data_IF_978723165766
#
_entry.id   IF_978723165766
#
_cell.length_a   1.000
_cell.length_b   1.000
_cell.length_c   1.000
_cell.angle_alpha   90.00
_cell.angle_beta   90.00
_cell.angle_gamma   90.00
#
_symmetry.space_group_name_H-M   'P 1'
#
loop_
_entity.id
_entity.type
_entity.pdbx_description
1 polymer ?
#
# COMPACT_ATOMS: atom_id res chain seq x y z
N UNK A 1 3.68 17.26 4.93
CA UNK A 1 4.89 16.76 5.71
C UNK A 1 6.18 16.67 5.13
N UNK A 2 7.30 16.15 5.96
CA UNK A 2 8.42 16.21 5.18
C UNK A 2 8.53 15.06 4.10
N UNK A 3 9.40 14.85 2.79
CA UNK A 3 9.92 13.33 1.98
C UNK A 3 10.10 12.14 3.16
N UNK A 4 9.68 11.08 2.58
CA UNK A 4 10.08 9.70 3.04
C UNK A 4 11.95 9.82 3.25
N UNK A 5 12.34 9.48 4.32
CA UNK A 5 14.08 9.24 4.76
C UNK A 5 14.32 7.66 4.19
N UNK A 6 15.74 7.58 3.81
CA UNK A 6 16.79 6.61 3.27
C UNK A 6 15.60 5.28 2.95
N UNK A 7 15.31 5.60 1.90
CA UNK A 7 14.95 4.84 0.73
C UNK A 7 15.97 4.34 -0.10
N UNK A 8 15.55 2.94 -0.04
CA UNK A 8 15.87 1.84 -0.53
C UNK A 8 15.52 0.93 -1.31
N UNK A 9 16.00 -0.08 -1.95
CA UNK A 9 15.62 -0.85 -2.58
C UNK A 9 16.29 -2.52 -2.77
N UNK A 10 15.59 -3.38 -2.50
CA UNK A 10 16.23 -4.73 -2.74
C UNK A 10 15.93 -5.57 -3.30
N UNK A 11 16.54 -6.45 -4.40
CA UNK A 11 15.88 -7.15 -5.37
C UNK A 11 15.81 -8.57 -4.85
N UNK A 12 15.25 -9.25 -4.94
CA UNK A 12 15.16 -10.51 -4.81
C UNK A 12 14.79 -11.37 -6.47
N UNK A 13 15.71 -11.31 -7.45
CA UNK A 13 15.69 -12.36 -8.69
C UNK A 13 14.87 -13.63 -8.48
N UNK A 14 15.38 -14.25 -7.38
CA UNK A 14 14.47 -15.51 -7.84
C UNK A 14 12.69 -15.86 -7.59
N UNK A 15 12.37 -14.81 -7.14
CA UNK A 15 11.01 -14.21 -6.96
C UNK A 15 10.74 -13.23 -7.82
N UNK A 16 11.49 -12.52 -8.88
CA UNK A 16 11.00 -11.47 -8.87
C UNK A 16 9.98 -10.37 -8.11
N UNK A 17 10.85 -10.05 -7.24
CA UNK A 17 10.28 -8.88 -6.15
C UNK A 17 11.25 -7.82 -6.09
N UNK A 18 10.69 -6.56 -5.97
CA UNK A 18 11.70 -5.57 -5.39
C UNK A 18 11.09 -4.97 -4.13
N UNK A 19 11.58 -4.91 -2.96
CA UNK A 19 11.33 -4.97 -2.29
C UNK A 19 11.58 -2.77 -1.62
N UNK A 20 10.88 -2.29 -1.95
CA UNK A 20 11.29 -0.80 -1.14
C UNK A 20 11.13 -0.38 0.03
N UNK A 21 12.06 -0.02 1.03
CA UNK A 21 12.08 0.51 2.43
C UNK A 21 12.01 1.73 2.66
N UNK A 22 11.69 2.27 3.22
CA UNK A 22 11.82 3.81 4.00
C UNK A 22 11.46 4.39 5.37
N UNK A 23 12.26 4.87 5.82
CA UNK A 23 12.21 6.08 7.27
C UNK A 23 10.76 6.45 7.02
N UNK A 24 9.43 6.41 7.66
CA UNK A 24 7.97 7.08 7.90
C UNK A 24 8.88 8.56 8.44
N UNK A 25 8.29 9.79 7.60
CA UNK A 25 8.34 10.78 8.44
C UNK A 25 8.08 11.25 9.63
N UNK A 26 8.76 11.94 10.40
CA UNK A 26 8.79 11.86 12.08
C UNK A 26 7.53 12.79 12.45
N UNK A 27 6.62 13.17 11.65
CA UNK A 27 5.55 14.06 11.85
C UNK A 27 4.44 13.70 12.17
N UNK A 28 3.44 14.11 13.36
CA UNK A 28 2.52 13.34 13.68
C UNK A 28 0.98 13.22 12.72
N UNK A 29 1.10 14.04 11.77
CA UNK A 29 0.36 14.08 10.47
C UNK A 29 0.61 13.25 9.56
N UNK A 30 1.25 12.48 9.37
CA UNK A 30 1.51 11.56 7.88
C UNK A 30 0.50 10.39 8.07
N UNK A 31 -0.28 10.29 7.38
CA UNK A 31 -1.49 9.46 7.19
C UNK A 31 -1.70 8.99 5.78
N UNK A 32 0.05 8.48 5.41
CA UNK A 32 -0.08 7.28 3.65
C UNK A 32 1.02 7.98 3.08
N UNK A 33 1.15 7.13 2.10
CA UNK A 33 2.37 7.53 1.23
C UNK A 33 1.75 6.83 -0.10
N UNK A 34 2.00 7.58 -1.29
CA UNK A 34 2.17 7.27 -3.00
C UNK A 34 3.17 6.97 -3.30
N UNK A 35 3.22 5.77 -3.94
CA UNK A 35 4.25 5.12 -4.65
C UNK A 35 4.53 4.97 -6.20
N UNK A 36 5.62 5.84 -6.94
CA UNK A 36 5.52 5.91 -8.03
C UNK A 36 6.77 4.62 -8.56
N UNK A 37 6.38 4.55 -10.01
CA UNK A 37 7.54 3.95 -10.90
C UNK A 37 7.08 4.73 -12.44
N UNK A 38 8.67 5.24 -12.42
CA UNK A 38 9.24 6.05 -13.88
C UNK A 38 7.97 7.18 -13.59
N UNK A 39 7.83 7.94 -12.60
CA UNK A 39 6.52 9.44 -12.70
C UNK A 39 5.44 8.98 -12.65
N UNK A 40 5.27 7.44 -13.14
CA UNK A 40 3.48 6.65 -12.90
C UNK A 40 3.42 6.36 -11.39
N UNK A 41 2.09 6.57 -11.14
CA UNK A 41 1.41 6.12 -9.54
C UNK A 41 0.99 4.46 -9.53
N UNK A 42 2.12 3.83 -9.02
CA UNK A 42 1.91 2.49 -8.74
C UNK A 42 1.39 2.12 -7.71
N UNK A 43 0.68 2.26 -6.53
CA UNK A 43 -0.09 2.42 -5.44
C UNK A 43 -0.24 3.71 -4.67
N UNK A 44 -1.12 3.81 -3.41
CA UNK A 44 -1.72 4.61 -2.98
C UNK A 44 -1.94 4.11 -2.06
N UNK A 45 -0.73 3.57 -1.16
CA UNK A 45 -0.77 2.80 0.10
C UNK A 45 -2.25 3.26 0.84
N UNK A 46 -2.82 1.65 0.77
CA UNK A 46 -4.30 1.73 1.44
C UNK A 46 -3.49 1.15 2.72
N UNK A 47 -3.75 2.66 4.02
CA UNK A 47 -4.63 2.00 5.16
C UNK A 47 -5.53 1.29 5.40
N UNK A 48 -5.32 0.28 6.38
CA UNK A 48 -6.18 -0.73 6.61
C UNK A 48 -7.31 0.03 6.84
N UNK A 49 -8.20 -0.03 6.13
CA UNK A 49 -9.67 0.46 6.16
C UNK A 49 -10.49 -0.52 7.07
N UNK A 50 -11.25 -0.11 7.95
CA UNK A 50 -11.66 -0.99 9.26
C UNK A 50 -13.64 -0.05 8.71
N UNK A 51 -14.50 -1.21 8.93
CA UNK A 51 -15.77 -0.66 8.92
C UNK A 51 -16.61 -0.15 9.11
N UNK A 52 -17.67 -0.03 9.04
CA UNK A 52 -18.97 1.49 9.41
C UNK A 52 -19.01 0.95 10.74
N UNK A 53 -19.18 2.30 11.66
CA UNK A 53 -19.54 2.62 13.12
C UNK A 53 -20.52 3.35 12.56
N UNK A 54 -21.41 3.37 13.15
CA UNK A 54 -23.07 4.14 13.44
C UNK A 54 -23.86 4.06 14.19
N UNK A 55 -24.28 5.30 14.84
CA UNK A 55 -25.56 4.89 15.82
C UNK A 55 -26.05 6.47 15.36
N UNK A 56 -27.93 6.10 15.14
CA UNK A 56 -28.28 5.02 14.73
C UNK A 56 -28.04 4.47 13.36
N UNK A 57 -28.58 3.12 13.19
CA UNK A 57 -28.13 2.57 11.58
C UNK A 57 -29.47 3.38 10.81
N UNK A 58 -30.35 3.25 10.93
CA UNK A 58 -31.69 2.92 10.16
C UNK A 58 -32.75 4.08 10.44
N UNK A 59 -32.82 4.67 12.15
CA UNK A 59 -33.82 5.34 12.78
C UNK A 59 -33.18 6.86 13.60
N UNK A 60 -33.79 7.56 14.01
CA UNK A 60 -33.15 8.36 15.02
C UNK A 60 -33.04 7.32 16.45
N UNK A 61 -31.69 8.16 17.03
CA UNK A 61 -31.08 7.71 18.54
C UNK A 61 -32.03 7.53 19.30
N UNK A 62 -31.70 6.23 20.31
CA UNK A 62 -32.65 6.59 21.65
C UNK A 62 -32.28 7.50 22.43
N UNK A 63 -33.02 8.00 23.06
CA UNK A 63 -32.89 8.38 24.75
C UNK A 63 -32.25 7.89 25.92
N UNK A 64 -31.38 8.74 26.70
CA UNK A 64 -30.73 7.77 27.86
C UNK A 64 -29.21 6.70 27.50
N UNK A 65 -29.24 7.10 26.06
CA UNK A 65 -27.48 6.05 25.79
C UNK A 65 -27.08 6.54 26.76
N UNK A 66 -25.76 5.72 26.83
CA UNK A 66 -24.38 5.62 27.60
C UNK A 66 -23.61 3.97 26.60
N UNK A 67 -23.15 4.62 25.79
CA UNK A 67 -22.73 3.38 24.69
C UNK A 67 -21.21 3.72 24.65
N UNK A 68 -20.62 3.13 24.56
CA UNK A 68 -19.00 3.02 24.10
C UNK A 68 -18.67 2.28 23.12
N UNK A 69 -17.77 3.16 22.29
CA UNK A 69 -17.34 2.50 20.66
C UNK A 69 -15.66 2.33 20.65
N UNK A 70 -15.18 1.04 20.97
CA UNK A 70 -13.78 1.12 21.08
C UNK A 70 -13.34 1.03 19.64
N UNK A 71 -12.16 1.77 19.75
CA UNK A 71 -11.69 1.35 17.91
C UNK A 71 -10.83 0.13 17.59
N UNK A 72 -11.14 -0.32 16.46
CA UNK A 72 -10.16 -1.66 16.72
C UNK A 72 -8.64 -1.35 17.09
N UNK A 73 -7.63 -2.71 16.96
CA UNK A 73 -6.35 -3.16 17.52
C UNK A 73 -6.11 -2.62 16.06
N UNK A 74 -4.44 -2.30 16.00
CA UNK A 74 -4.02 -2.21 17.36
C UNK A 74 -3.65 -0.37 17.87
N UNK A 75 -4.47 -0.60 18.96
CA UNK A 75 -4.31 0.87 19.81
C UNK A 75 -3.49 1.75 19.35
N UNK A 76 -2.10 1.15 19.28
CA UNK A 76 -1.18 2.06 19.38
C UNK A 76 -1.16 2.27 17.67
N UNK A 77 -2.20 2.77 17.24
CA UNK A 77 -2.04 3.23 16.25
C UNK A 77 -2.37 4.99 15.60
N UNK A 78 -2.20 6.03 15.24
CA UNK A 78 -3.33 7.05 14.44
C UNK A 78 -4.25 6.59 13.66
N UNK A 79 -5.19 7.00 13.85
CA UNK A 79 -7.01 6.87 13.17
C UNK A 79 -7.25 8.35 12.80
N UNK A 80 -7.74 7.99 11.34
CA UNK A 80 -8.19 9.04 10.75
C UNK A 80 -9.85 8.87 10.74
N UNK A 81 -10.72 9.32 11.31
CA UNK A 81 -12.38 9.53 11.59
C UNK A 81 -12.69 10.25 10.25
N UNK A 82 -13.63 9.58 9.04
CA UNK A 82 -14.56 10.35 8.47
C UNK A 82 -16.09 10.22 8.79
N UNK A 83 -16.73 11.20 8.99
CA UNK A 83 -18.15 11.42 9.30
C UNK A 83 -18.73 11.78 8.49
N UNK A 84 -19.37 10.22 7.80
CA UNK A 84 -20.43 10.85 6.78
C UNK A 84 -21.75 12.07 7.41
N UNK A 85 -22.11 11.82 8.22
CA UNK A 85 -23.29 12.40 8.82
C UNK A 85 -23.21 12.68 10.52
N UNK A 86 -23.62 13.76 10.76
CA UNK A 86 -23.51 14.09 12.12
C UNK A 86 -24.63 15.14 12.35
N UNK A 87 -25.63 14.74 13.06
CA UNK A 87 -26.49 15.44 13.84
C UNK A 87 -27.35 14.85 15.29
N UNK A 88 -26.96 15.76 16.24
CA UNK A 88 -27.03 15.10 17.21
C UNK A 88 -27.86 16.10 18.28
N UNK A 89 -28.66 16.67 18.97
CA UNK A 89 -29.49 17.60 19.83
C UNK A 89 -28.50 18.43 20.66
N UNK A 90 -28.40 19.33 19.90
CA UNK A 90 -27.58 20.79 20.29
C UNK A 90 -27.03 20.60 21.75
N UNK A 91 -26.47 20.76 22.22
CA UNK A 91 -25.48 21.00 23.06
C UNK A 91 -26.70 19.82 24.69
N UNK A 92 -27.44 19.01 24.24
CA UNK A 92 -27.66 18.04 24.71
C UNK A 92 -27.10 16.66 24.54
N UNK A 93 -26.79 16.36 23.48
CA UNK A 93 -26.72 14.71 23.28
C UNK A 93 -24.90 14.82 22.36
N UNK A 94 -23.66 14.53 23.20
CA UNK A 94 -23.16 14.18 23.01
C UNK A 94 -21.97 12.82 22.46
N UNK A 95 -21.27 12.95 21.68
CA UNK A 95 -20.62 12.18 20.91
C UNK A 95 -18.87 12.44 21.29
N UNK A 96 -18.53 11.96 22.67
CA UNK A 96 -17.25 12.53 23.59
C UNK A 96 -16.13 11.30 22.88
N UNK A 97 -14.89 11.82 22.90
CA UNK A 97 -13.63 11.08 22.55
C UNK A 97 -13.06 11.41 24.06
N UNK A 98 -13.21 9.67 24.03
CA UNK A 98 -12.22 9.66 25.72
C UNK A 98 -10.78 8.81 25.24
N UNK A 99 -9.66 9.33 26.22
CA UNK A 99 -8.69 8.34 26.91
C UNK A 99 -8.65 7.60 27.62
N UNK A 100 -8.34 6.20 27.17
CA UNK A 100 -7.83 5.08 28.71
C UNK A 100 -7.02 5.65 29.89
N UNK A 101 -7.34 5.76 31.29
CA UNK A 101 -8.55 5.20 31.57
C UNK A 101 -9.99 5.68 31.62
N UNK A 102 -10.18 7.21 31.65
CA UNK A 102 -11.72 8.08 31.43
C UNK A 102 -11.34 9.65 31.26
N UNK A 103 -10.48 10.06 30.43
CA UNK A 103 -10.07 11.84 30.19
C UNK A 103 -10.79 11.42 28.83
N UNK A 104 -11.73 12.71 29.36
CA UNK A 104 -12.63 13.63 27.75
C UNK A 104 -11.06 14.34 27.09
N UNK A 105 -11.20 13.73 25.52
CA UNK A 105 -9.91 14.34 24.92
C UNK A 105 -10.88 15.80 24.26
N UNK A 106 -12.02 15.30 23.79
CA UNK A 106 -12.85 16.31 23.09
C UNK A 106 -14.60 15.86 22.88
N UNK A 107 -15.27 16.14 22.42
CA UNK A 107 -17.39 16.01 22.41
C UNK A 107 -17.13 17.13 21.40
N UNK A 108 -18.25 16.32 20.58
CA UNK A 108 -19.05 16.28 19.21
C UNK A 108 -20.77 16.21 19.65
N UNK A 109 -21.53 18.03 19.22
CA UNK A 109 -22.81 17.98 19.17
C UNK A 109 -23.37 18.58 18.18
N UNK A 110 -24.90 18.66 17.78
CA UNK A 110 -25.31 19.53 17.08
C UNK A 110 -25.03 18.96 15.87
N UNK A 111 -26.20 19.68 15.10
CA UNK A 111 -25.65 19.27 13.05
C UNK A 111 -24.21 19.85 12.73
N UNK A 112 -23.78 19.16 11.67
CA UNK A 112 -22.52 19.95 11.27
C UNK A 112 -22.64 18.84 9.75
N UNK A 113 -21.76 19.46 8.86
CA UNK A 113 -21.56 18.91 7.25
C UNK A 113 -20.50 17.65 7.96
N UNK A 114 -20.02 16.73 6.62
CA UNK A 114 -19.53 15.84 6.36
C UNK A 114 -18.02 16.51 7.10
N UNK A 115 -16.99 16.16 8.16
CA UNK A 115 -15.99 16.04 8.25
C UNK A 115 -15.14 14.94 9.28
N UNK A 116 -14.03 15.22 9.20
CA UNK A 116 -12.65 14.34 9.85
C UNK A 116 -12.30 15.02 10.58
N UNK A 117 -12.08 13.86 11.67
CA UNK A 117 -10.92 14.22 12.76
C UNK A 117 -10.14 12.91 13.06
N UNK A 118 -8.84 13.42 13.60
CA UNK A 118 -7.87 12.80 13.96
C UNK A 118 -7.56 12.07 15.35
N UNK A 119 -7.02 10.91 15.40
CA UNK A 119 -6.98 10.34 16.94
C UNK A 119 -5.73 9.85 16.73
N UNK A 120 -5.12 10.80 17.93
CA UNK A 120 -3.75 10.06 18.29
C UNK A 120 -3.27 8.33 18.85
N UNK A 121 -2.11 7.86 18.85
CA UNK A 121 -2.03 6.65 18.72
C UNK A 121 -1.68 6.82 20.33
N UNK A 122 -3.19 5.80 21.55
CA UNK A 122 -3.60 5.40 22.26
C UNK A 122 -4.57 4.76 22.39
N UNK A 123 -4.96 4.23 23.58
CA UNK A 123 -5.91 4.11 24.22
C UNK A 123 -7.53 4.50 24.10
N UNK A 124 -7.78 5.21 22.97
CA UNK A 124 -9.23 5.96 22.80
C UNK A 124 -10.35 4.97 22.32
N UNK A 125 -11.51 6.10 22.80
CA UNK A 125 -12.96 5.25 22.32
C UNK A 125 -13.86 6.22 21.80
N UNK A 126 -14.96 6.11 21.39
CA UNK A 126 -15.97 7.05 21.39
C UNK A 126 -17.22 6.57 22.45
N UNK A 127 -17.38 7.91 23.30
CA UNK A 127 -18.88 7.32 24.22
C UNK A 127 -20.03 8.12 23.92
N UNK A 128 -21.05 8.07 23.48
CA UNK A 128 -22.32 8.48 23.00
C UNK A 128 -23.42 8.60 23.99
N UNK A 129 -23.97 9.87 24.17
CA UNK A 129 -24.37 9.83 25.60
C UNK A 129 -25.83 11.25 24.99
N UNK A 130 -27.12 10.37 25.56
CA UNK A 130 -27.88 10.98 25.13
C UNK A 130 -28.76 11.58 26.57
N UNK A 131 -29.57 12.59 26.55
CA UNK A 131 -30.74 13.07 27.36
C UNK A 131 -31.80 12.22 27.14
N UNK A 132 -33.17 12.88 28.13
CA UNK A 132 -34.20 12.28 28.33
C UNK A 132 -34.99 12.48 27.27
N UNK A 133 -34.68 13.60 26.00
CA UNK A 133 -35.74 13.87 25.06
C UNK A 133 -35.12 14.18 23.94
N UNK A 134 -36.08 14.12 23.05
CA UNK A 134 -34.73 15.41 21.57
C UNK A 134 -34.16 14.01 21.04
N UNK A 135 -34.70 13.28 19.74
CA UNK A 135 -33.63 12.68 19.14
C UNK A 135 -33.16 13.34 17.59
N UNK A 136 -32.46 12.69 17.51
CA UNK A 136 -31.70 13.19 15.48
C UNK A 136 -31.46 11.90 14.84
N UNK A 137 -31.21 11.84 13.84
CA UNK A 137 -30.55 11.15 12.97
C UNK A 137 -28.99 10.49 13.60
N UNK A 138 -28.31 11.20 14.70
CA UNK A 138 -27.41 10.62 15.14
C UNK A 138 -25.81 10.77 14.17
N UNK A 139 -24.85 9.90 14.24
CA UNK A 139 -23.97 10.11 13.20
C UNK A 139 -23.52 8.63 13.00
N UNK A 140 -22.79 9.23 11.64
CA UNK A 140 -21.97 8.23 11.45
C UNK A 140 -20.49 8.19 10.48
N UNK A 141 -19.97 7.03 10.89
CA UNK A 141 -18.68 7.09 10.06
C UNK A 141 -18.18 5.76 9.37
N UNK A 142 -17.93 5.77 8.00
CA UNK A 142 -18.18 4.84 7.11
C UNK A 142 -17.01 4.26 6.87
N UNK A 143 -15.75 4.63 7.88
CA UNK A 143 -14.56 4.05 7.51
C UNK A 143 -13.99 4.86 8.21
N UNK A 144 -13.06 3.84 8.61
CA UNK A 144 -11.92 4.35 9.99
C UNK A 144 -10.51 4.04 9.43
N UNK A 145 -9.97 4.84 9.02
CA UNK A 145 -8.51 4.53 8.40
C UNK A 145 -7.24 4.60 9.63
N UNK A 146 -6.66 3.28 9.68
CA UNK A 146 -5.46 3.02 10.87
C UNK A 146 -4.33 3.06 10.38
N UNK A 147 -3.36 3.90 11.20
CA UNK A 147 -2.04 4.73 10.52
C UNK A 147 -1.37 4.07 11.56
N UNK A 148 -0.38 2.70 11.73
CA UNK A 148 0.49 1.70 11.98
C UNK A 148 1.69 3.44 12.53
N UNK A 149 2.40 3.54 13.78
CA UNK A 149 3.46 4.27 13.45
C UNK A 149 4.48 3.27 13.91
N UNK A 150 4.34 2.75 12.55
CA UNK A 150 5.77 2.02 12.02
C UNK A 150 6.98 3.16 11.56
N UNK A 151 8.30 3.01 12.05
CA UNK A 151 9.33 3.30 11.50
C UNK A 151 9.76 3.50 10.25
N UNK A 152 9.68 1.82 9.68
CA UNK A 152 10.48 1.53 8.95
C UNK A 152 9.18 1.05 7.99
N UNK A 153 8.83 1.22 6.89
CA UNK A 153 7.78 0.80 5.99
C UNK A 153 8.38 0.23 4.47
N UNK A 154 7.70 -0.68 4.64
CA UNK A 154 7.77 -1.18 2.66
C UNK A 154 6.92 -1.55 1.49
N UNK A 155 7.39 -1.42 0.64
CA UNK A 155 6.08 -1.82 -0.28
C UNK A 155 7.20 -3.43 -1.48
N UNK A 156 6.32 -3.96 -1.74
CA UNK A 156 6.85 -5.12 -2.75
C UNK A 156 6.35 -5.20 -4.06
N UNK A 157 7.19 -4.89 -4.88
CA UNK A 157 6.33 -5.02 -6.19
C UNK A 157 6.83 -6.02 -7.00
N UNK A 158 6.10 -7.06 -7.60
CA UNK A 158 5.96 -8.15 -8.27
C UNK A 158 6.54 -8.54 -10.01
N UNK A 159 6.54 -9.44 -10.06
CA UNK A 159 6.54 -9.97 -11.67
C UNK A 159 7.43 -8.58 -12.26
N UNK A 160 8.15 -7.63 -11.79
CA UNK A 160 9.25 -6.86 -12.58
C UNK A 160 9.94 -8.12 -13.46
N UNK A 161 10.12 -7.09 -15.07
CA UNK A 161 10.91 -7.49 -15.85
C UNK A 161 12.80 -7.19 -15.98
N UNK A 162 13.90 -7.73 -16.38
CA UNK A 162 14.77 -7.02 -16.78
C UNK A 162 14.79 -5.85 -17.26
N UNK A 163 15.38 -4.26 -16.75
CA UNK A 163 15.49 -3.42 -17.02
C UNK A 163 16.00 -2.11 -16.03
N UNK A 164 15.92 -0.84 -16.40
CA UNK A 164 16.30 0.07 -15.02
C UNK A 164 14.84 1.14 -14.64
N UNK A 165 14.81 0.73 -13.43
CA UNK A 165 13.91 1.57 -12.75
C UNK A 165 13.15 2.60 -12.09
N UNK A 166 13.08 3.66 -12.21
CA UNK A 166 12.81 5.02 -10.81
C UNK A 166 11.60 4.48 -10.21
N UNK A 167 12.09 4.21 -8.64
CA UNK A 167 10.94 3.71 -7.72
C UNK A 167 10.84 5.26 -7.05
N UNK A 168 9.72 5.86 -6.93
CA UNK A 168 9.68 7.38 -5.80
C UNK A 168 8.34 6.81 -5.00
N UNK A 169 8.97 7.38 -3.68
CA UNK A 169 7.74 7.71 -2.05
C UNK A 169 7.57 9.06 -1.99
N UNK A 170 6.46 9.13 -1.82
CA UNK A 170 5.95 10.15 -1.05
C UNK A 170 5.19 9.94 -0.01
N UNK A 171 5.34 11.17 1.13
CA UNK A 171 4.10 10.84 2.03
C UNK A 171 3.08 11.93 2.11
N UNK A 172 1.73 11.48 2.31
CA UNK A 172 0.68 12.25 2.56
C UNK A 172 -0.25 12.62 3.66
N UNK A 173 -0.31 13.76 4.29
CA UNK A 173 -0.63 14.31 5.55
C UNK A 173 -2.32 14.32 5.72
N UNK A 174 -2.70 14.57 6.46
CA UNK A 174 -3.72 13.88 7.25
C UNK A 174 -5.39 14.58 6.19
N UNK A 175 -4.38 16.16 5.66
CA UNK A 175 -5.51 16.95 4.95
C UNK A 175 -5.12 16.82 3.74
N UNK A 176 -4.26 15.43 3.05
CA UNK A 176 -4.09 15.36 1.90
C UNK A 176 -2.96 15.85 1.26
N UNK A 177 -2.41 16.56 1.88
CA UNK A 177 -1.23 17.53 1.30
C UNK A 177 0.09 16.17 1.26
N UNK A 178 0.44 16.11 -0.20
CA UNK A 178 1.38 15.51 -0.35
C UNK A 178 3.19 16.07 -0.48
N UNK A 179 4.08 15.65 -0.02
CA UNK A 179 5.53 15.83 0.67
C UNK A 179 6.09 15.64 -1.08
N UNK A 180 7.26 16.22 -1.16
CA UNK A 180 8.25 16.04 -2.22
C UNK A 180 8.63 14.79 -2.19
N UNK A 181 9.11 14.19 -3.21
CA UNK A 181 9.33 12.86 -4.09
C UNK A 181 10.79 12.61 -3.58
N UNK A 182 10.88 11.36 -3.00
CA UNK A 182 12.48 10.54 -2.41
C UNK A 182 12.31 9.42 -3.98
N UNK A 183 13.32 9.82 -4.49
CA UNK A 183 13.55 8.53 -5.87
C UNK A 183 15.06 7.93 -5.57
N UNK A 184 14.74 6.60 -6.33
CA UNK A 184 15.83 5.63 -6.01
C UNK A 184 15.36 4.76 -7.62
N UNK A 185 16.96 4.55 -8.28
CA UNK A 185 17.01 4.23 -9.51
C UNK A 185 17.80 2.67 -9.01
N UNK A 186 16.70 1.69 -9.73
CA UNK A 186 17.04 0.37 -9.29
C UNK A 186 17.06 -0.08 -11.17
N UNK A 187 18.25 -1.37 -11.03
CA UNK A 187 19.19 -1.54 -12.32
C UNK A 187 18.88 -2.81 -12.10
N UNK A 188 18.15 -3.78 -13.04
CA UNK A 188 17.66 -5.19 -12.48
C UNK A 188 17.96 -5.78 -13.99
N UNK A 189 19.05 -6.93 -13.55
CA UNK A 189 19.66 -7.88 -14.66
C UNK A 189 19.01 -9.00 -15.17
N UNK A 190 18.99 -9.37 -16.43
CA UNK A 190 18.22 -10.29 -17.25
C UNK A 190 19.09 -11.22 -16.50
N UNK A 191 18.20 -12.25 -15.58
CA UNK A 191 19.06 -13.54 -15.20
C UNK A 191 18.18 -14.34 -15.26
N UNK A 192 17.16 -14.46 -16.90
CA UNK A 192 16.40 -15.99 -17.42
C UNK A 192 16.85 -16.26 -18.71
N UNK A 193 17.01 -17.22 -18.53
CA UNK A 193 17.85 -18.11 -19.75
C UNK A 193 17.00 -18.38 -20.97
N UNK A 194 17.32 -17.62 -22.26
CA UNK A 194 16.44 -18.33 -23.25
C UNK A 194 16.18 -19.69 -22.86
N UNK A 195 14.66 -20.40 -23.97
CA UNK A 195 14.32 -21.55 -23.91
C UNK A 195 15.15 -21.90 -24.76
N UNK A 196 15.54 -23.40 -24.79
CA UNK A 196 15.66 -24.22 -26.02
C UNK A 196 15.19 -24.54 -26.75
N UNK A 197 16.20 -24.14 -27.94
CA UNK A 197 15.64 -24.34 -29.51
C UNK A 197 14.53 -25.28 -29.86
N UNK A 198 13.40 -25.12 -30.70
CA UNK A 198 12.32 -26.35 -30.42
C UNK A 198 12.73 -26.73 -32.23
N UNK A 199 12.10 -28.08 -32.84
CA UNK A 199 12.20 -28.53 -34.19
C UNK A 199 13.60 -28.63 -34.84
N UNK A 200 14.67 -28.95 -33.69
CA UNK A 200 15.83 -28.83 -34.22
C UNK A 200 15.84 -30.26 -35.35
N UNK A 201 16.35 -30.04 -36.50
CA UNK A 201 16.70 -31.29 -37.52
C UNK A 201 17.81 -30.84 -38.04
N UNK A 202 18.28 -32.36 -39.03
CA UNK A 202 19.74 -32.63 -39.46
C UNK A 202 19.27 -33.05 -40.63
N UNK A 203 19.95 -32.67 -41.93
CA UNK A 203 19.69 -33.43 -43.15
C UNK A 203 21.15 -33.47 -43.18
N UNK A 204 21.20 -34.76 -44.00
CA UNK A 204 22.61 -35.24 -44.51
C UNK A 204 23.25 -34.58 -45.73
N UNK A 205 24.26 -34.48 -45.91
CA UNK A 205 24.92 -33.66 -47.13
C UNK A 205 26.54 -34.52 -47.20
N UNK A 206 26.68 -34.67 -48.38
CA UNK A 206 28.27 -34.96 -48.53
C UNK A 206 29.76 -33.93 -47.85
N UNK A 207 29.93 -34.44 -46.97
CA UNK A 207 30.81 -34.05 -45.94
C UNK A 207 30.67 -33.24 -44.86
N UNK A 208 29.09 -32.65 -45.13
CA UNK A 208 27.88 -32.13 -43.87
C UNK A 208 27.38 -32.23 -43.62
N UNK A 209 26.40 -31.99 -42.61
CA UNK A 209 24.92 -31.68 -42.26
C UNK A 209 24.36 -30.41 -42.48
N UNK A 210 23.44 -30.09 -42.81
CA UNK A 210 22.29 -29.10 -42.65
C UNK A 210 21.63 -29.14 -41.27
N UNK A 211 21.78 -28.30 -40.39
CA UNK A 211 20.89 -28.74 -39.49
C UNK A 211 19.94 -27.06 -39.50
N UNK A 212 19.07 -27.38 -38.73
CA UNK A 212 17.57 -26.33 -39.09
C UNK A 212 17.01 -26.41 -37.76
N UNK A 213 16.35 -25.40 -37.15
CA UNK A 213 15.48 -25.55 -35.62
C UNK A 213 14.27 -24.19 -35.81
N UNK A 214 13.52 -24.07 -35.21
CA UNK A 214 12.79 -23.11 -34.92
C UNK A 214 13.40 -21.98 -34.12
N UNK A 215 13.19 -20.65 -34.90
CA UNK A 215 14.05 -19.76 -33.79
C UNK A 215 13.11 -19.55 -32.85
N UNK A 216 13.69 -19.13 -31.40
CA UNK A 216 13.29 -19.19 -29.92
C UNK A 216 12.52 -17.25 -30.84
N UNK A 217 12.08 -16.89 -29.55
CA UNK A 217 11.36 -15.35 -29.63
C UNK A 217 11.85 -14.79 -28.82
N UNK A 218 12.55 -15.12 -27.56
CA UNK A 218 13.46 -14.20 -26.61
C UNK A 218 14.00 -12.96 -26.98
N UNK A 219 14.09 -11.79 -26.73
CA UNK A 219 14.80 -10.56 -27.31
C UNK A 219 16.08 -10.67 -26.84
N UNK A 220 16.56 -11.58 -26.11
CA UNK A 220 18.07 -11.35 -25.26
C UNK A 220 18.52 -12.33 -26.09
N UNK A 221 18.02 -13.43 -26.70
CA UNK A 221 18.87 -14.13 -27.98
C UNK A 221 20.46 -13.64 -28.25
N UNK A 222 21.43 -14.35 -28.33
CA UNK A 222 22.49 -13.61 -28.57
C UNK A 222 23.25 -14.75 -29.77
N UNK A 223 22.52 -15.99 -29.80
CA UNK A 223 22.90 -17.19 -30.90
C UNK A 223 23.18 -18.16 -30.19
N UNK A 224 23.00 -18.89 -31.05
CA UNK A 224 23.08 -21.00 -30.66
C UNK A 224 24.34 -21.38 -30.76
N UNK A 225 24.57 -22.05 -29.68
CA UNK A 225 25.83 -23.13 -29.49
C UNK A 225 25.38 -24.46 -30.13
N UNK A 226 26.08 -25.08 -31.11
CA UNK A 226 26.09 -26.40 -31.66
C UNK A 226 27.00 -27.15 -31.26
N UNK A 227 26.45 -28.60 -30.77
CA UNK A 227 27.32 -29.13 -30.24
C UNK A 227 27.16 -30.45 -30.85
N UNK A 228 28.31 -31.50 -31.48
CA UNK A 228 28.61 -32.60 -31.33
C UNK A 228 29.03 -33.72 -30.58
N UNK A 229 28.40 -34.43 -30.13
CA UNK A 229 28.65 -35.60 -29.17
C UNK A 229 30.25 -36.26 -29.06
N UNK A 230 31.25 -36.09 -29.84
CA UNK A 230 32.78 -36.08 -30.04
C UNK A 230 33.42 -34.73 -29.56
N UNK A 231 32.47 -34.20 -29.60
CA UNK A 231 32.89 -32.46 -28.99
C UNK A 231 33.33 -32.38 -27.66
N UNK A 232 34.26 -31.44 -27.19
CA UNK A 232 34.06 -30.88 -25.33
C UNK A 232 33.92 -29.19 -26.18
N UNK A 233 33.16 -29.12 -26.79
CA UNK A 233 32.38 -27.06 -26.89
C UNK A 233 31.42 -27.28 -27.95
N UNK A 234 31.47 -26.04 -28.34
CA UNK A 234 30.74 -25.83 -29.45
C UNK A 234 31.00 -25.77 -30.49
N UNK A 235 30.73 -26.25 -31.71
CA UNK A 235 31.19 -26.54 -33.34
C UNK A 235 31.32 -24.67 -33.53
N UNK A 236 30.56 -24.19 -33.03
CA UNK A 236 30.88 -22.64 -33.86
C UNK A 236 31.43 -21.84 -32.82
N UNK A 237 32.47 -22.17 -31.82
CA UNK A 237 33.39 -21.32 -30.93
C UNK A 237 34.86 -20.81 -31.58
N UNK A 238 34.72 -21.04 -33.54
CA UNK A 238 36.15 -20.97 -33.65
C UNK A 238 36.00 -19.82 -35.00
N UNK A 239 37.13 -18.83 -34.83
CA UNK A 239 36.57 -17.43 -35.37
C UNK A 239 36.48 -17.75 -37.15
#
# INVERSE_FOLDING_TARGET
>A
PSPPQNLEANIYGNIHLVRLTWDSPPEPDVFGYHIYLDNEPLLIDSTITWGKESNPEYKCYDNFLNQNFYFPPPSNCRRKLFFSRFSTENNHDFLYLYHYPESEVDRFTGKKDSFEHYINPSNQHLRFITDCAGTRSGWEIPEILIYADIKVRYYDHYNYLAGTYTYGVTAIDGWGNESDTSMIEVVISDTIAPSSPTGLSAIPGEHKAFLTWLANTESDILGYNIYRTDTTGPLNSEP
#
